data_IF_420527165896
#
_entry.id   IF_420527165896
#
_cell.length_a   1.000
_cell.length_b   1.000
_cell.length_c   1.000
_cell.angle_alpha   90.00
_cell.angle_beta   90.00
_cell.angle_gamma   90.00
#
_symmetry.space_group_name_H-M   'P 1'
#
loop_
_entity.id
_entity.type
_entity.pdbx_description
1 polymer ?
#
# COMPACT_ATOMS: atom_id res chain seq x y z
N UNK A 1 5.49 -6.99 -20.73
CA UNK A 1 4.07 -6.20 -20.98
C UNK A 1 3.68 -4.93 -20.76
N UNK A 2 4.95 -4.49 -19.37
CA UNK A 2 5.41 -3.29 -19.07
C UNK A 2 6.43 -2.38 -19.96
N UNK A 3 7.13 -2.92 -20.27
CA UNK A 3 8.29 -2.50 -20.91
C UNK A 3 8.21 -1.35 -22.36
N UNK A 4 6.91 -1.65 -23.20
CA UNK A 4 6.66 -1.41 -23.70
C UNK A 4 5.39 -0.47 -24.39
N UNK A 5 4.91 -0.07 -22.91
CA UNK A 5 3.74 0.77 -22.85
C UNK A 5 3.87 2.33 -22.67
N UNK A 6 3.13 2.65 -23.75
CA UNK A 6 3.38 4.14 -23.96
C UNK A 6 2.66 4.98 -23.23
N UNK A 7 3.13 5.68 -22.05
CA UNK A 7 2.39 6.64 -21.03
C UNK A 7 2.97 7.72 -20.94
N UNK A 8 1.53 8.54 -20.65
CA UNK A 8 2.22 9.73 -20.87
C UNK A 8 3.12 10.76 -19.41
N UNK A 9 2.87 9.77 -18.00
CA UNK A 9 2.84 10.28 -16.88
C UNK A 9 3.48 8.82 -16.22
N UNK A 10 4.75 9.14 -15.27
CA UNK A 10 5.20 7.85 -14.52
C UNK A 10 3.91 6.98 -13.49
N UNK A 11 3.77 5.92 -13.39
CA UNK A 11 2.75 4.97 -12.91
C UNK A 11 3.90 4.07 -11.80
N UNK A 12 3.67 4.38 -10.42
CA UNK A 12 3.96 3.32 -9.81
C UNK A 12 3.28 2.21 -9.21
N UNK A 13 3.23 1.18 -9.14
CA UNK A 13 2.93 0.03 -8.91
C UNK A 13 3.97 -0.72 -7.86
N UNK A 14 2.79 -1.49 -6.58
CA UNK A 14 3.41 -2.50 -5.57
C UNK A 14 3.24 -4.12 -6.52
N UNK A 15 4.23 -5.02 -6.51
CA UNK A 15 4.01 -6.34 -6.45
C UNK A 15 4.00 -7.03 -5.30
N UNK A 16 3.15 -7.33 -4.77
CA UNK A 16 3.66 -8.76 -3.29
C UNK A 16 3.37 -9.70 -4.24
N UNK A 17 4.38 -10.61 -3.78
CA UNK A 17 3.95 -12.26 -3.95
C UNK A 17 4.30 -12.80 -2.44
N UNK A 18 3.65 -13.48 -2.11
CA UNK A 18 3.49 -14.72 -0.68
C UNK A 18 4.25 -15.92 -1.43
N UNK A 19 5.15 -16.31 -0.87
CA UNK A 19 5.83 -17.12 -1.46
C UNK A 19 5.28 -19.06 -0.50
N UNK A 20 4.44 -19.38 -1.30
CA UNK A 20 3.71 -20.46 -0.40
C UNK A 20 4.91 -22.17 -0.57
N UNK A 21 5.40 -22.34 0.60
CA UNK A 21 5.64 -23.83 0.66
C UNK A 21 7.68 -23.42 -0.49
N UNK A 22 7.84 -22.56 -0.22
CA UNK A 22 9.55 -22.33 -1.18
C UNK A 22 10.28 -22.87 -0.26
N UNK A 23 11.07 -24.16 -0.48
CA UNK A 23 12.34 -24.32 0.60
C UNK A 23 13.07 -23.38 0.23
N UNK A 24 13.35 -22.00 -0.06
CA UNK A 24 14.37 -21.10 0.06
C UNK A 24 14.74 -20.77 1.32
N UNK A 25 16.09 -20.43 1.79
CA UNK A 25 16.64 -20.99 2.73
C UNK A 25 16.58 -19.26 3.30
N UNK A 26 15.61 -18.37 3.26
CA UNK A 26 15.42 -17.12 3.79
C UNK A 26 13.97 -17.25 4.57
N UNK A 27 14.14 -16.55 5.80
CA UNK A 27 13.02 -16.47 6.54
C UNK A 27 11.67 -15.73 5.66
N UNK A 28 11.69 -15.45 4.88
CA UNK A 28 11.13 -14.07 3.96
C UNK A 28 10.13 -15.03 3.09
N UNK A 29 8.89 -15.02 3.58
CA UNK A 29 7.71 -15.51 3.19
C UNK A 29 7.10 -14.77 2.14
N UNK A 30 7.27 -13.51 2.17
CA UNK A 30 6.80 -12.28 1.45
C UNK A 30 7.83 -11.56 0.64
N UNK A 31 7.67 -11.70 -0.64
CA UNK A 31 8.34 -10.73 -1.73
C UNK A 31 8.02 -9.13 -2.09
N UNK A 32 8.28 -8.24 -1.93
CA UNK A 32 7.36 -6.96 -2.61
C UNK A 32 8.42 -6.46 -3.24
N UNK A 33 7.80 -5.50 -4.24
CA UNK A 33 8.61 -4.80 -5.29
C UNK A 33 8.16 -3.60 -5.76
N UNK A 34 8.56 -2.42 -5.80
CA UNK A 34 7.99 -1.22 -6.16
C UNK A 34 8.40 -1.37 -7.46
N UNK A 35 7.51 -0.89 -8.72
CA UNK A 35 7.74 -0.71 -9.91
C UNK A 35 7.32 0.90 -10.54
N UNK A 36 8.49 1.26 -10.92
CA UNK A 36 8.14 2.64 -11.45
C UNK A 36 8.36 2.39 -12.94
N UNK A 37 7.03 2.84 -14.01
CA UNK A 37 7.31 3.01 -15.31
C UNK A 37 6.51 3.99 -15.87
N UNK A 38 7.38 4.45 -16.62
CA UNK A 38 6.75 6.05 -17.62
C UNK A 38 7.17 5.88 -19.07
N UNK A 39 7.19 6.41 -20.05
CA UNK A 39 7.58 6.59 -21.07
C UNK A 39 9.42 6.60 -21.68
N UNK A 40 9.75 6.94 -20.70
CA UNK A 40 11.32 6.66 -20.44
C UNK A 40 12.34 5.76 -19.70
N UNK A 41 11.22 5.11 -18.92
CA UNK A 41 11.74 5.18 -17.38
C UNK A 41 10.86 3.38 -17.09
N UNK A 42 11.84 2.84 -16.74
CA UNK A 42 11.25 1.32 -16.43
C UNK A 42 12.19 0.87 -14.86
N UNK A 43 11.81 1.38 -13.64
CA UNK A 43 12.63 0.76 -12.56
C UNK A 43 11.96 0.19 -11.60
N UNK A 44 12.99 -0.75 -10.92
CA UNK A 44 12.50 -2.25 -9.93
C UNK A 44 12.92 -1.93 -8.77
N UNK A 45 12.36 -1.45 -7.53
CA UNK A 45 13.08 -1.44 -6.58
C UNK A 45 12.56 -2.32 -5.72
N UNK A 46 13.73 -3.23 -4.69
CA UNK A 46 13.60 -3.68 -3.26
C UNK A 46 13.72 -2.35 -2.64
N UNK A 47 13.58 -3.23 -0.98
CA UNK A 47 13.30 -2.02 0.14
C UNK A 47 14.88 -1.68 0.18
N UNK A 48 16.23 -2.31 -0.46
CA UNK A 48 17.38 -2.15 -0.31
C UNK A 48 18.06 -1.25 -1.38
N UNK A 49 17.00 -1.08 -2.62
CA UNK A 49 17.26 -0.09 -3.52
C UNK A 49 16.85 1.00 -3.42
N UNK A 50 16.35 1.45 -2.83
CA UNK A 50 15.28 3.16 -2.69
C UNK A 50 16.30 4.31 -2.52
N UNK A 51 15.85 5.27 -3.10
CA UNK A 51 16.97 6.41 -3.04
C UNK A 51 16.64 6.84 -1.16
N UNK A 52 17.43 6.79 -0.64
CA UNK A 52 17.99 7.21 0.77
C UNK A 52 17.84 8.53 0.49
N UNK A 53 17.09 9.53 1.05
CA UNK A 53 16.97 11.11 1.23
C UNK A 53 16.49 11.03 2.40
N UNK A 54 16.95 12.23 3.39
CA UNK A 54 16.23 12.53 4.90
C UNK A 54 14.35 12.46 4.80
N UNK A 55 13.86 12.73 3.69
CA UNK A 55 12.43 12.67 3.07
C UNK A 55 12.19 11.50 2.63
N UNK A 56 12.60 10.45 2.29
CA UNK A 56 12.81 9.04 1.76
C UNK A 56 13.37 8.05 2.37
N UNK A 57 13.61 8.01 3.93
CA UNK A 57 14.14 6.66 4.34
C UNK A 57 14.15 5.57 3.96
N UNK A 58 15.56 4.91 3.75
CA UNK A 58 14.99 3.26 3.58
C UNK A 58 14.86 2.63 4.84
N UNK A 59 13.77 1.97 4.94
CA UNK A 59 13.45 1.34 6.18
C UNK A 59 12.94 -0.56 5.27
N UNK A 60 13.87 -1.55 6.52
CA UNK A 60 14.11 -3.26 6.01
C UNK A 60 12.66 -3.11 5.82
N UNK A 61 12.72 -4.15 4.59
CA UNK A 61 11.11 -4.77 4.10
C UNK A 61 9.93 -3.72 3.96
N UNK A 62 10.48 -2.31 3.45
CA UNK A 62 9.50 -1.49 3.08
C UNK A 62 9.91 -0.79 2.01
N UNK A 63 8.49 -0.96 1.18
CA UNK A 63 8.92 -0.11 -0.08
C UNK A 63 7.47 1.20 -0.18
N UNK A 64 8.18 1.95 -0.10
CA UNK A 64 6.99 3.51 -0.47
C UNK A 64 6.98 4.16 -1.47
N UNK A 65 6.10 4.79 -2.19
CA UNK A 65 5.86 6.14 -2.62
C UNK A 65 5.14 7.27 -1.89
N UNK A 66 5.63 8.48 -1.58
CA UNK A 66 5.27 9.54 -0.87
C UNK A 66 3.88 9.92 -2.43
N UNK A 67 2.61 10.48 -1.22
CA UNK A 67 1.95 10.15 -2.17
C UNK A 67 1.75 12.17 -2.85
N UNK A 68 2.64 12.81 -2.11
CA UNK A 68 3.44 13.78 -1.80
C UNK A 68 4.63 14.50 -2.32
N UNK A 69 5.07 15.47 -2.92
CA UNK A 69 6.07 15.59 -3.61
C UNK A 69 7.06 16.37 -2.19
N UNK A 70 8.46 15.88 -1.82
CA UNK A 70 9.09 16.19 -0.56
C UNK A 70 10.22 17.08 -1.03
N UNK A 71 10.55 17.49 -0.19
CA UNK A 71 10.24 18.77 0.80
C UNK A 71 9.05 19.44 0.47
N UNK A 72 7.76 19.62 1.20
CA UNK A 72 6.69 20.44 1.35
C UNK A 72 5.99 20.65 2.31
N UNK A 73 4.96 21.49 2.91
CA UNK A 73 4.24 21.38 3.99
C UNK A 73 3.19 20.42 3.78
N UNK A 74 3.47 19.06 2.75
CA UNK A 74 2.07 18.29 3.23
C UNK A 74 3.00 17.55 4.22
N UNK A 75 2.50 16.55 4.98
CA UNK A 75 2.88 15.23 5.72
C UNK A 75 3.65 14.40 4.90
N UNK A 76 4.83 14.14 5.62
CA UNK A 76 5.60 13.62 5.06
C UNK A 76 5.26 11.89 5.22
N UNK A 77 4.85 10.99 4.47
CA UNK A 77 5.06 9.85 4.35
C UNK A 77 5.79 8.74 5.15
N UNK A 78 7.06 9.03 4.47
CA UNK A 78 8.65 8.33 5.26
C UNK A 78 8.55 8.74 6.31
N UNK A 79 8.35 10.06 7.34
CA UNK A 79 8.37 10.30 8.46
C UNK A 79 7.23 9.62 9.38
N UNK A 80 6.05 9.14 8.87
CA UNK A 80 4.84 8.45 9.47
C UNK A 80 5.18 7.12 9.49
N UNK A 81 6.14 6.41 8.76
CA UNK A 81 6.44 5.18 8.44
C UNK A 81 7.50 4.58 9.69
N UNK A 82 8.54 5.85 9.57
CA UNK A 82 9.32 5.78 10.45
C UNK A 82 8.88 5.63 12.41
N UNK A 83 7.69 6.73 12.39
CA UNK A 83 7.12 6.83 13.34
C UNK A 83 6.62 5.36 13.89
N UNK A 84 5.72 4.95 12.67
CA UNK A 84 5.31 3.59 13.22
C UNK A 84 6.17 1.94 12.29
N UNK A 85 7.04 2.33 12.97
CA UNK A 85 8.24 1.39 12.05
C UNK A 85 8.21 -0.04 12.94
N UNK A 86 8.09 -1.19 12.34
CA UNK A 86 7.56 -2.37 13.40
C UNK A 86 6.43 -2.33 14.10
N UNK A 87 5.36 -1.35 13.27
CA UNK A 87 3.93 -1.30 13.55
C UNK A 87 3.12 -0.99 12.91
N UNK A 88 3.30 -1.25 11.54
CA UNK A 88 2.80 -1.04 10.23
C UNK A 88 1.70 -2.52 10.36
N UNK A 89 0.86 -2.53 11.16
CA UNK A 89 -0.52 -3.17 11.04
C UNK A 89 -1.66 -2.75 10.39
N UNK A 90 -3.01 -3.32 9.77
CA UNK A 90 -3.85 -2.93 9.67
C UNK A 90 -4.06 -1.26 9.97
N UNK A 91 -4.86 -1.58 11.26
CA UNK A 91 -5.39 -0.39 12.04
C UNK A 91 -4.10 0.56 12.13
N UNK A 92 -2.85 0.48 12.01
CA UNK A 92 -1.95 1.65 11.93
C UNK A 92 -1.79 1.88 10.61
N UNK A 93 -1.85 1.53 9.66
CA UNK A 93 -2.06 1.86 8.15
C UNK A 93 -3.01 3.01 8.29
N UNK A 94 -4.13 2.28 8.56
CA UNK A 94 -5.75 2.76 8.40
C UNK A 94 -5.60 3.93 9.08
N UNK A 95 -5.50 4.19 10.89
CA UNK A 95 -5.80 5.08 11.55
C UNK A 95 -4.77 6.45 11.43
N UNK A 96 -3.38 6.29 11.12
CA UNK A 96 -2.18 7.20 11.04
C UNK A 96 -1.48 7.18 10.34
N UNK A 97 -1.87 6.69 9.11
CA UNK A 97 -1.08 6.61 7.76
C UNK A 97 -1.77 7.30 7.08
N UNK A 98 -2.82 6.23 6.50
CA UNK A 98 -3.65 6.62 5.22
C UNK A 98 -4.36 8.14 5.46
N UNK A 99 -4.60 8.33 7.14
CA UNK A 99 -5.82 9.68 7.51
C UNK A 99 -5.17 10.97 7.36
N UNK A 100 -3.97 10.56 7.90
CA UNK A 100 -3.20 11.96 8.18
C UNK A 100 -2.83 12.35 6.82
N UNK A 101 -2.32 11.22 5.20
CA UNK A 101 -1.76 11.58 4.47
C UNK A 101 -3.05 11.95 3.55
N UNK A 102 -4.30 11.84 3.78
CA UNK A 102 -5.47 11.86 3.04
C UNK A 102 -5.62 11.34 1.94
N UNK A 103 -4.93 10.21 1.72
CA UNK A 103 -5.20 9.18 0.60
C UNK A 103 -5.71 7.95 0.46
N UNK A 104 -6.56 8.05 -0.66
CA UNK A 104 -7.81 7.02 -0.60
C UNK A 104 -9.00 7.61 -0.80
N UNK A 105 -9.43 8.53 -1.32
CA UNK A 105 -10.74 9.40 -1.16
C UNK A 105 -11.77 8.94 -1.41
N UNK A 106 -12.04 7.87 -3.00
CA UNK A 106 -12.89 7.07 -3.10
C UNK A 106 -13.12 5.60 -2.48
N UNK A 107 -11.99 5.00 -2.46
CA UNK A 107 -11.40 3.72 -1.64
C UNK A 107 -10.16 3.81 -1.21
N UNK A 108 -10.20 3.47 0.30
CA UNK A 108 -9.04 2.91 0.92
C UNK A 108 -9.32 2.11 1.02
N UNK A 109 -8.24 1.11 0.71
CA UNK A 109 -7.72 -0.13 0.97
C UNK A 109 -6.41 -0.67 0.98
N UNK A 110 -6.43 -1.49 1.93
CA UNK A 110 -5.11 -2.13 2.91
C UNK A 110 -5.40 -4.14 3.11
N UNK A 111 -4.30 -4.22 2.75
CA UNK A 111 -4.35 -6.00 1.87
C UNK A 111 -3.04 -6.42 3.09
N UNK A 112 -3.81 -6.88 4.01
CA UNK A 112 -3.30 -7.88 5.14
C UNK A 112 -2.93 -9.67 4.97
N UNK A 113 -1.71 -10.11 3.98
CA UNK A 113 -1.48 -11.00 3.60
C UNK A 113 -1.04 -11.94 5.08
N UNK A 114 -0.46 -11.45 6.25
CA UNK A 114 -0.04 -12.12 7.25
C UNK A 114 -1.77 -12.63 8.01
N UNK A 115 -2.54 -12.36 7.85
CA UNK A 115 -3.56 -12.05 8.29
C UNK A 115 -4.60 -12.82 7.28
N UNK A 116 -4.45 -13.03 5.66
CA UNK A 116 -5.03 -13.02 5.02
C UNK A 116 -6.53 -12.33 4.75
N UNK A 117 -6.10 -11.11 5.21
CA UNK A 117 -7.65 -10.18 5.11
C UNK A 117 -7.03 -8.67 4.20
N UNK A 118 -8.16 -8.47 3.81
CA UNK A 118 -8.17 -7.49 3.47
C UNK A 118 -9.68 -6.00 3.74
N UNK A 119 -8.85 -5.05 4.18
CA UNK A 119 -9.60 -4.13 5.08
C UNK A 119 -10.41 -2.52 3.76
N UNK A 120 -11.61 -2.79 3.91
CA UNK A 120 -11.93 -1.81 2.67
C UNK A 120 -12.91 -0.63 3.34
N UNK A 121 -12.76 0.78 2.81
CA UNK A 121 -13.78 1.99 2.90
C UNK A 121 -14.10 2.07 2.00
N UNK A 122 -15.20 3.16 1.19
CA UNK A 122 -15.71 3.51 0.07
C UNK A 122 -16.36 5.08 0.70
N UNK A 123 -15.73 6.28 -0.47
CA UNK A 123 -16.23 7.25 -0.17
C UNK A 123 -17.85 7.06 0.15
N UNK A 124 -18.67 7.86 0.84
CA UNK A 124 -19.65 8.24 1.02
C UNK A 124 -20.69 8.72 -0.23
N UNK A 125 -22.04 8.43 -0.21
CA UNK A 125 -22.97 8.68 -1.35
C UNK A 125 -22.96 10.33 -1.09
N UNK A 126 -24.08 11.04 -1.74
CA UNK A 126 -24.48 12.72 -1.42
C UNK A 126 -24.90 12.36 -0.55
N UNK A 127 -24.99 13.61 0.51
CA UNK A 127 -25.51 14.07 1.53
C UNK A 127 -25.13 13.08 3.17
N UNK A 128 -23.83 12.58 3.21
CA UNK A 128 -23.73 11.63 4.27
C UNK A 128 -23.38 11.63 5.69
N UNK A 129 -24.35 11.36 6.63
CA UNK A 129 -24.14 11.10 8.14
C UNK A 129 -22.83 10.51 8.20
N UNK A 130 -21.29 11.57 8.09
CA UNK A 130 -20.64 11.17 8.35
C UNK A 130 -19.04 11.74 7.44
N UNK A 131 -18.18 11.01 7.81
CA UNK A 131 -16.90 11.88 6.94
C UNK A 131 -17.48 11.79 5.29
N UNK A 132 -16.88 12.35 4.17
CA UNK A 132 -17.13 11.99 2.97
C UNK A 132 -16.16 10.99 2.41
N UNK A 133 -14.61 11.29 2.95
CA UNK A 133 -13.28 10.64 1.95
C UNK A 133 -13.48 9.08 2.67
N UNK A 134 -12.96 8.09 1.60
CA UNK A 134 -13.31 6.53 2.29
C UNK A 134 -12.14 6.70 3.71
N UNK A 135 -10.88 7.61 3.39
CA UNK A 135 -9.53 7.05 4.49
C UNK A 135 -10.02 7.75 5.71
N UNK A 136 -11.58 8.37 5.88
CA UNK A 136 -11.81 8.90 6.82
C UNK A 136 -12.87 8.00 8.05
N UNK A 137 -13.24 6.95 7.15
CA UNK A 137 -14.73 6.64 7.50
C UNK A 137 -13.95 4.55 8.06
N UNK A 138 -15.07 4.03 8.69
CA UNK A 138 -14.96 2.78 9.25
C UNK A 138 -14.64 1.66 8.26
N UNK A 139 -13.63 0.91 8.11
CA UNK A 139 -13.34 0.36 7.33
C UNK A 139 -13.83 -1.26 7.21
N UNK A 140 -14.42 -1.68 6.38
CA UNK A 140 -14.90 -3.23 6.55
C UNK A 140 -14.04 -4.64 6.15
N UNK A 141 -13.79 -4.99 7.39
CA UNK A 141 -12.93 -6.24 7.38
C UNK A 141 -13.05 -7.81 6.24
N UNK A 142 -12.67 -8.01 5.17
CA UNK A 142 -12.78 -9.60 4.86
C UNK A 142 -11.63 -10.70 5.44
N UNK A 143 -12.10 -11.43 5.38
CA UNK A 143 -11.43 -12.76 5.52
C UNK A 143 -11.72 -13.57 4.62
N UNK A 144 -10.45 -13.55 3.66
CA UNK A 144 -10.37 -13.91 2.37
C UNK A 144 -10.23 -15.29 2.40
N UNK A 145 -9.95 -16.20 3.04
CA UNK A 145 -9.93 -17.82 3.52
C UNK A 145 -11.19 -17.81 3.38
N UNK A 146 -11.92 -17.24 4.13
CA UNK A 146 -13.53 -17.32 4.24
C UNK A 146 -14.45 -17.08 3.49
N UNK A 147 -14.05 -16.08 2.44
CA UNK A 147 -14.53 -15.31 1.40
C UNK A 147 -14.59 -16.47 0.42
N UNK A 148 -13.59 -16.72 -0.13
CA UNK A 148 -12.92 -17.89 -0.79
C UNK A 148 -13.69 -19.41 -0.94
N UNK A 149 -13.84 -19.62 0.43
CA UNK A 149 -14.61 -21.29 0.61
C UNK A 149 -15.57 -21.02 0.98
N UNK A 150 -16.27 -19.77 0.28
CA UNK A 150 -17.89 -19.81 0.11
C UNK A 150 -18.31 -20.61 -0.99
N UNK A 151 -19.11 -21.96 -1.04
CA UNK A 151 -20.09 -22.72 -2.03
C UNK A 151 -20.70 -21.64 -2.90
N UNK A 152 -20.29 -21.85 -4.38
CA UNK A 152 -20.74 -21.15 -5.40
C UNK A 152 -22.67 -20.71 -5.37
N UNK A 153 -22.66 -19.41 -5.49
CA UNK A 153 -24.63 -19.45 -5.81
C UNK A 153 -25.34 -20.44 -6.16
N UNK A 154 -26.25 -21.19 -5.77
CA UNK A 154 -27.10 -21.86 -6.53
C UNK A 154 -28.26 -21.21 -7.42
#
# INVERSE_FOLDING_TARGET
>A
MLVNAKRTCSVHLGLGEYHRNTSIASDQTIDFLGIEYSAKEFNVFSWKDMYNTPNHPILDDVVYWDPHPQPSNDTCLGSLLVEHYGHLDAPTIIRNITSQLRTGNTLNLVLDYAENAAYLAYSAPDDPQGPLEAFNRVHTRLDMAKLFAEPAPK
#
